data_IF_860987284727
#
_entry.id   IF_860987284727
#
_cell.length_a   1.000
_cell.length_b   1.000
_cell.length_c   1.000
_cell.angle_alpha   90.00
_cell.angle_beta   90.00
_cell.angle_gamma   90.00
#
_symmetry.space_group_name_H-M   'P 1'
#
loop_
_entity.id
_entity.type
_entity.pdbx_description
1 polymer ?
#
# COMPACT_ATOMS: atom_id res chain seq x y z
N UNK A 1 -57.59 7.87 -2.89
CA UNK A 1 -56.50 8.90 -3.30
C UNK A 1 -55.57 8.66 -2.18
N UNK A 2 -56.10 9.47 -0.89
CA UNK A 2 -55.18 9.38 0.62
C UNK A 2 -54.34 8.04 0.80
N UNK A 3 -55.36 7.07 1.00
CA UNK A 3 -54.81 5.13 1.49
C UNK A 3 -53.56 5.46 0.36
N UNK A 4 -53.43 5.69 -0.90
CA UNK A 4 -52.38 5.50 -1.90
C UNK A 4 -51.17 5.94 -1.35
N UNK A 5 -51.74 7.61 -1.44
CA UNK A 5 -50.34 8.48 -1.05
C UNK A 5 -49.81 8.30 0.05
N UNK A 6 -50.49 7.58 1.53
CA UNK A 6 -50.02 6.89 2.64
C UNK A 6 -49.20 6.21 2.42
N UNK A 7 -49.74 4.61 1.79
CA UNK A 7 -48.89 3.93 1.10
C UNK A 7 -47.12 3.72 0.51
N UNK A 8 -47.56 4.90 -0.56
CA UNK A 8 -46.59 5.00 -1.30
C UNK A 8 -45.35 6.38 -0.57
N UNK A 9 -45.78 6.86 0.18
CA UNK A 9 -44.73 7.41 1.30
C UNK A 9 -44.00 6.44 2.21
N UNK A 10 -44.87 5.83 3.03
CA UNK A 10 -44.19 4.61 3.81
C UNK A 10 -43.40 3.68 3.38
N UNK A 11 -44.16 3.37 2.02
CA UNK A 11 -43.06 2.37 1.05
C UNK A 11 -41.41 2.98 1.10
N UNK A 12 -41.58 4.79 0.60
CA UNK A 12 -40.35 5.25 -0.01
C UNK A 12 -39.96 5.39 1.51
N UNK A 13 -40.20 5.73 2.60
CA UNK A 13 -39.67 5.63 3.77
C UNK A 13 -38.59 4.56 3.98
N UNK A 14 -39.38 3.17 3.83
CA UNK A 14 -38.83 2.20 4.31
C UNK A 14 -37.75 1.96 3.40
N UNK A 15 -37.81 2.13 1.76
CA UNK A 15 -36.51 2.47 1.06
C UNK A 15 -35.39 2.93 1.62
N UNK A 16 -35.79 4.38 2.02
CA UNK A 16 -34.57 5.32 2.67
C UNK A 16 -34.21 5.02 3.87
N UNK A 17 -34.31 3.91 4.65
CA UNK A 17 -34.24 3.58 5.75
C UNK A 17 -33.20 2.58 5.97
N UNK A 18 -33.70 1.84 4.61
CA UNK A 18 -33.06 0.26 3.98
C UNK A 18 -31.67 0.61 3.59
N UNK A 19 -31.49 1.56 2.76
CA UNK A 19 -30.48 2.42 2.09
C UNK A 19 -29.38 2.78 3.08
N UNK A 20 -30.09 3.94 4.61
CA UNK A 20 -29.53 4.08 4.97
C UNK A 20 -29.03 3.25 5.85
N UNK A 21 -29.67 2.31 6.07
CA UNK A 21 -28.96 0.73 7.11
C UNK A 21 -27.60 0.29 6.24
N UNK A 22 -27.80 0.36 4.72
CA UNK A 22 -27.06 -0.47 3.96
C UNK A 22 -25.30 0.92 3.95
N UNK A 23 -25.36 1.84 3.85
CA UNK A 23 -24.66 2.34 4.18
C UNK A 23 -23.47 3.02 5.35
N UNK A 24 -24.17 3.25 6.72
CA UNK A 24 -23.21 2.31 7.73
C UNK A 24 -23.07 0.79 7.92
N UNK A 25 -23.45 -0.30 7.19
CA UNK A 25 -22.92 -1.75 7.68
C UNK A 25 -21.95 -1.55 6.65
N UNK A 26 -21.99 -1.02 5.39
CA UNK A 26 -20.44 -0.89 4.45
C UNK A 26 -19.48 0.05 5.07
N UNK A 27 -19.54 1.16 6.01
CA UNK A 27 -19.01 2.04 6.33
C UNK A 27 -18.39 1.01 7.74
N UNK A 28 -19.26 0.84 8.83
CA UNK A 28 -18.84 -0.85 9.62
C UNK A 28 -17.76 -1.57 9.04
N UNK A 29 -18.43 -2.29 8.14
CA UNK A 29 -17.59 -3.53 7.50
C UNK A 29 -16.50 -2.22 7.14
N UNK A 30 -15.87 -1.71 6.69
CA UNK A 30 -14.71 -1.00 6.17
C UNK A 30 -13.59 -0.78 7.50
N UNK A 31 -14.33 -0.18 8.34
CA UNK A 31 -13.69 -0.20 9.67
C UNK A 31 -13.52 -1.44 10.52
N UNK A 32 -14.35 -2.36 10.28
CA UNK A 32 -13.84 -3.64 10.75
C UNK A 32 -12.37 -4.41 10.01
N UNK A 33 -12.69 -4.61 9.01
CA UNK A 33 -11.47 -5.28 8.15
C UNK A 33 -10.16 -4.45 8.23
N UNK A 34 -9.97 -2.67 8.37
CA UNK A 34 -9.11 -1.77 8.94
C UNK A 34 -8.70 -2.32 10.29
N UNK A 35 -9.27 -2.80 11.16
CA UNK A 35 -9.07 -2.77 12.60
C UNK A 35 -8.10 -4.35 12.25
N UNK A 36 -8.95 -5.57 11.94
CA UNK A 36 -7.93 -6.69 11.11
C UNK A 36 -6.63 -6.31 11.21
N UNK A 37 -6.47 -5.75 9.69
CA UNK A 37 -5.40 -5.06 9.29
C UNK A 37 -4.06 -4.56 10.34
N UNK A 38 -4.84 -3.66 10.98
CA UNK A 38 -4.05 -3.31 11.97
C UNK A 38 -3.70 -4.33 13.39
N UNK A 39 -4.27 -4.92 13.94
CA UNK A 39 -4.41 -6.35 14.35
C UNK A 39 -2.99 -7.00 13.94
N UNK A 40 -2.87 -7.33 12.70
CA UNK A 40 -2.39 -8.06 11.83
C UNK A 40 -0.59 -7.50 12.05
N UNK A 41 -0.48 -5.95 11.27
CA UNK A 41 0.51 -4.96 11.37
C UNK A 41 1.24 -5.09 13.14
N UNK A 42 0.39 -4.71 14.34
CA UNK A 42 0.82 -4.52 15.59
C UNK A 42 1.63 -6.03 15.79
N UNK A 43 0.85 -7.25 15.78
CA UNK A 43 2.03 -8.38 15.77
C UNK A 43 3.07 -8.56 14.72
N UNK A 44 3.26 -7.90 13.95
CA UNK A 44 4.51 -7.35 12.94
C UNK A 44 5.59 -6.45 13.82
N UNK A 45 5.20 -5.69 14.40
CA UNK A 45 6.02 -4.51 15.29
C UNK A 45 6.28 -3.62 14.22
N UNK A 46 4.90 -3.40 13.39
CA UNK A 46 4.86 -2.72 11.77
C UNK A 46 3.73 -0.77 12.13
N UNK A 47 4.56 -0.19 12.47
CA UNK A 47 3.78 1.07 12.69
C UNK A 47 2.85 1.30 11.56
N UNK A 48 1.78 1.37 11.50
CA UNK A 48 1.15 2.35 10.18
C UNK A 48 0.50 3.92 10.45
N UNK A 49 1.21 4.47 9.38
CA UNK A 49 0.71 6.21 9.39
C UNK A 49 -1.21 5.86 9.08
N UNK A 50 -1.08 5.17 7.82
CA UNK A 50 -2.53 5.48 7.52
C UNK A 50 -2.67 3.93 6.81
N UNK A 51 -3.89 3.32 7.16
CA UNK A 51 -4.49 1.81 6.27
C UNK A 51 -5.58 2.27 5.53
N UNK A 52 -5.34 1.76 4.31
CA UNK A 52 -6.55 1.81 3.20
C UNK A 52 -6.68 0.41 2.87
N UNK A 53 -8.26 -0.30 3.15
CA UNK A 53 -8.39 -1.36 2.94
C UNK A 53 -8.90 -1.06 1.54
N UNK A 54 -9.23 -1.76 0.43
CA UNK A 54 -9.59 -1.66 -0.93
C UNK A 54 -10.45 -2.55 -1.28
N UNK A 55 -10.85 -2.67 -2.40
CA UNK A 55 -12.50 -3.72 -3.22
C UNK A 55 -13.89 -3.05 -2.16
N UNK A 56 -14.07 -2.74 -2.49
CA UNK A 56 -16.05 -2.33 -2.51
C UNK A 56 -16.57 -3.82 -3.42
N UNK A 57 -17.83 -3.86 -2.39
CA UNK A 57 -18.13 -3.56 -1.17
C UNK A 57 -17.70 -4.46 0.07
N UNK A 58 -17.57 -3.76 0.75
CA UNK A 58 -16.84 -3.89 2.10
C UNK A 58 -17.58 -4.80 3.38
N UNK A 59 -18.68 -5.23 2.97
CA UNK A 59 -19.95 -5.97 3.59
C UNK A 59 -19.30 -7.36 3.35
N UNK A 60 -19.25 -7.52 1.93
CA UNK A 60 -18.76 -8.99 1.61
C UNK A 60 -18.01 -9.46 1.74
N UNK A 61 -16.55 -8.57 2.30
CA UNK A 61 -15.03 -8.80 2.51
C UNK A 61 -15.23 -9.51 3.95
N UNK A 62 -15.93 -8.25 4.87
CA UNK A 62 -16.07 -8.55 6.38
C UNK A 62 -17.25 -9.79 6.06
N UNK A 63 -18.02 -10.14 5.72
CA UNK A 63 -18.62 -11.34 5.39
C UNK A 63 -17.79 -12.71 5.66
N UNK A 64 -16.96 -12.71 4.82
CA UNK A 64 -15.67 -13.44 4.81
C UNK A 64 -14.60 -13.33 5.47
N UNK A 65 -14.47 -12.85 6.64
CA UNK A 65 -13.36 -12.38 7.14
C UNK A 65 -11.84 -12.68 6.53
N UNK A 66 -11.88 -11.39 5.32
CA UNK A 66 -11.11 -11.29 4.38
C UNK A 66 -10.73 -10.12 3.62
N UNK A 67 -9.76 -9.42 3.38
CA UNK A 67 -9.36 -8.36 2.69
C UNK A 67 -8.56 -8.68 1.63
N UNK A 68 -8.91 -8.44 0.55
CA UNK A 68 -8.15 -8.66 -0.86
C UNK A 68 -6.92 -8.22 -0.87
N UNK A 69 -6.56 -6.44 -0.56
CA UNK A 69 -5.53 -6.01 -0.76
C UNK A 69 -5.94 -4.64 0.05
N UNK A 70 -5.28 -4.39 0.92
CA UNK A 70 -4.82 -2.72 1.61
C UNK A 70 -3.66 -2.24 1.67
N UNK A 71 -3.55 -1.44 1.37
CA UNK A 71 -2.36 -0.03 1.24
C UNK A 71 -2.42 0.55 3.24
N UNK A 72 -0.68 0.58 3.06
CA UNK A 72 -0.56 0.84 4.46
C UNK A 72 0.70 1.30 4.37
N UNK A 73 0.44 2.96 4.22
CA UNK A 73 1.74 3.58 4.34
C UNK A 73 2.27 3.55 6.02
N UNK A 74 3.32 3.62 5.79
CA UNK A 74 4.67 2.99 6.64
C UNK A 74 5.44 4.74 7.27
N UNK A 75 5.81 4.94 8.53
CA UNK A 75 6.63 6.08 9.03
C UNK A 75 7.45 5.61 7.69
N UNK A 76 7.88 7.05 7.69
CA UNK A 76 9.37 7.48 6.63
C UNK A 76 10.59 7.28 7.31
N UNK A 77 11.58 6.67 6.78
CA UNK A 77 12.57 7.08 7.13
C UNK A 77 13.56 7.67 6.40
N UNK A 78 14.79 8.69 6.75
CA UNK A 78 15.53 9.57 6.18
C UNK A 78 15.87 9.53 4.80
N UNK A 79 15.49 10.40 4.07
CA UNK A 79 15.82 10.34 2.67
C UNK A 79 14.93 9.16 2.08
N UNK A 80 13.36 9.32 2.37
CA UNK A 80 12.77 8.15 1.55
C UNK A 80 11.41 9.75 1.97
N UNK A 81 10.19 9.74 0.82
CA UNK A 81 9.26 10.63 0.33
C UNK A 81 8.03 9.78 0.81
N UNK A 82 8.12 8.54 0.31
CA UNK A 82 7.06 7.64 0.31
C UNK A 82 7.36 5.98 0.86
N UNK A 83 6.67 5.43 1.61
CA UNK A 83 6.66 4.09 2.17
C UNK A 83 5.40 3.45 2.32
N UNK A 84 4.90 2.71 1.47
CA UNK A 84 3.87 1.81 1.64
C UNK A 84 3.92 0.03 1.03
N UNK A 85 3.35 -0.44 2.47
CA UNK A 85 2.90 -1.88 2.30
C UNK A 85 2.22 -2.00 1.57
N UNK A 86 1.69 -3.40 1.00
CA UNK A 86 0.36 -3.91 0.17
C UNK A 86 0.62 -4.97 0.78
N UNK A 87 -0.47 -5.37 1.52
CA UNK A 87 -0.82 -6.90 2.24
C UNK A 87 -2.37 -7.28 1.22
N UNK A 88 -1.48 -8.46 0.76
CA UNK A 88 -1.93 -8.64 -0.19
C UNK A 88 -3.17 -10.38 0.44
N UNK A 89 -4.22 -10.14 0.43
CA UNK A 89 -5.24 -11.24 1.03
C UNK A 89 -5.03 -11.35 2.59
N UNK A 90 -5.34 -10.76 3.49
CA UNK A 90 -5.64 -10.77 4.70
C UNK A 90 -6.76 -11.77 5.10
N UNK A 91 -6.71 -12.82 5.71
CA UNK A 91 -7.59 -13.60 6.44
C UNK A 91 -6.93 -14.46 7.55
N UNK A 92 -7.86 -14.32 8.88
CA UNK A 92 -7.10 -15.52 9.76
C UNK A 92 -5.85 -15.15 10.50
N UNK A 93 -5.90 -13.46 10.48
CA UNK A 93 -4.72 -13.00 10.91
C UNK A 93 -3.23 -13.76 9.93
N UNK A 94 -3.30 -13.93 8.95
CA UNK A 94 -2.42 -14.64 8.19
C UNK A 94 -2.53 -13.79 6.45
N UNK A 95 -1.08 -13.40 5.99
CA UNK A 95 -1.22 -12.50 4.81
C UNK A 95 -0.78 -13.45 3.60
N UNK A 96 -1.54 -13.51 2.12
CA UNK A 96 -1.22 -14.27 1.14
C UNK A 96 0.76 -13.75 1.14
N UNK A 97 0.90 -12.56 0.77
CA UNK A 97 1.79 -11.86 0.57
C UNK A 97 1.91 -10.55 1.11
N UNK A 98 3.12 -9.94 0.87
CA UNK A 98 4.00 -8.38 1.22
C UNK A 98 4.31 -7.98 0.35
N UNK A 99 3.71 -6.94 -0.31
CA UNK A 99 4.84 -6.06 -1.01
C UNK A 99 5.01 -4.44 -0.68
N UNK A 100 6.57 -4.30 -0.52
CA UNK A 100 6.34 -2.70 -0.37
C UNK A 100 7.24 -1.91 -1.27
N UNK A 101 6.35 -0.61 -1.25
CA UNK A 101 7.36 0.58 -2.29
C UNK A 101 7.87 1.11 -1.48
N UNK A 102 9.10 1.78 -1.23
CA UNK A 102 9.98 2.84 -0.89
C UNK A 102 10.16 3.77 -2.02
N UNK A 103 9.88 4.79 -1.80
CA UNK A 103 10.30 6.16 -2.71
C UNK A 103 11.17 6.89 -2.05
N UNK A 104 12.62 6.83 -2.27
CA UNK A 104 13.73 7.29 -2.43
C UNK A 104 13.76 9.18 -2.90
N UNK A 105 13.95 10.01 -2.09
CA UNK A 105 13.85 11.48 -2.76
C UNK A 105 14.85 11.44 -4.31
N UNK A 106 15.16 12.00 -4.92
CA UNK A 106 15.29 12.13 -6.47
C UNK A 106 17.24 12.58 -6.09
N UNK A 107 18.14 12.64 -6.77
CA UNK A 107 19.54 13.05 -6.12
C UNK A 107 19.62 14.20 -6.66
N UNK A 108 20.28 14.98 -5.94
CA UNK A 108 20.45 16.57 -6.36
C UNK A 108 20.83 16.64 -7.53
N UNK A 109 20.26 17.41 -8.14
CA UNK A 109 19.51 18.27 -9.72
C UNK A 109 18.50 17.89 -10.17
N UNK A 110 18.46 17.89 -11.57
CA UNK A 110 17.35 17.98 -12.50
C UNK A 110 17.39 16.53 -12.97
N UNK A 111 16.06 15.98 -12.56
CA UNK A 111 16.02 14.86 -12.89
C UNK A 111 14.74 15.01 -13.82
N UNK A 112 14.91 13.82 -14.69
CA UNK A 112 13.81 13.53 -15.74
C UNK A 112 13.74 12.06 -16.25
N UNK A 113 12.21 11.57 -15.32
CA UNK A 113 12.65 10.01 -15.93
C UNK A 113 12.50 9.99 -17.54
N UNK A 114 13.17 8.75 -17.82
CA UNK A 114 12.99 7.98 -18.91
C UNK A 114 11.80 6.65 -18.76
N UNK A 115 10.69 7.25 -20.05
CA UNK A 115 9.34 6.35 -19.90
C UNK A 115 9.32 5.06 -21.20
N UNK A 116 8.89 4.10 -20.69
CA UNK A 116 8.93 3.30 -21.91
C UNK A 116 7.95 3.96 -22.86
N UNK A 117 7.63 2.96 -24.16
CA UNK A 117 6.72 3.66 -25.03
C UNK A 117 4.90 3.50 -24.91
N UNK A 118 4.75 2.75 -23.76
CA UNK A 118 3.48 2.19 -23.06
C UNK A 118 3.27 3.78 -21.42
N UNK A 119 4.40 4.61 -21.44
CA UNK A 119 4.05 5.43 -20.41
C UNK A 119 4.98 5.06 -18.94
N UNK A 120 4.81 3.87 -18.95
CA UNK A 120 5.36 3.16 -17.72
C UNK A 120 7.08 3.42 -17.88
N UNK A 121 7.51 3.85 -15.91
CA UNK A 121 8.32 4.07 -15.60
C UNK A 121 9.77 3.52 -15.81
N UNK A 122 10.94 3.48 -16.27
CA UNK A 122 12.27 2.34 -16.65
C UNK A 122 12.98 2.86 -15.05
N UNK A 123 13.88 2.06 -14.69
CA UNK A 123 15.14 2.32 -14.28
C UNK A 123 15.95 3.22 -14.27
N UNK A 124 16.03 4.42 -15.49
CA UNK A 124 17.03 5.43 -15.91
C UNK A 124 16.38 6.44 -15.91
N UNK A 125 16.95 7.70 -15.74
CA UNK A 125 16.79 8.97 -15.61
C UNK A 125 17.59 9.89 -16.43
N UNK A 126 17.18 10.86 -16.74
CA UNK A 126 18.39 11.96 -17.31
C UNK A 126 18.72 12.52 -16.03
N UNK A 127 19.78 12.73 -15.91
CA UNK A 127 20.39 13.40 -14.32
C UNK A 127 21.40 14.70 -15.33
N UNK A 128 20.83 16.03 -14.42
CA UNK A 128 21.93 17.13 -15.22
C UNK A 128 22.10 16.47 -16.56
N UNK A 129 20.82 16.40 -17.72
CA UNK A 129 21.39 15.95 -19.28
C UNK A 129 22.13 15.08 -19.20
N UNK A 130 22.56 14.24 -18.27
CA UNK A 130 23.13 12.67 -18.45
C UNK A 130 22.00 11.39 -18.14
N UNK A 131 22.00 10.13 -19.13
CA UNK A 131 21.50 9.04 -18.77
C UNK A 131 21.96 8.39 -16.96
N UNK A 132 21.04 8.37 -16.39
CA UNK A 132 22.05 7.97 -15.34
C UNK A 132 20.74 6.84 -15.15
N UNK A 133 21.77 4.72 -14.91
CA UNK A 133 20.83 3.81 -14.05
C UNK A 133 20.45 3.33 -12.58
N UNK A 134 19.26 3.41 -12.35
CA UNK A 134 19.17 3.26 -10.69
C UNK A 134 19.27 2.07 -10.77
N UNK A 135 19.85 1.30 -9.70
CA UNK A 135 19.44 -0.12 -9.32
C UNK A 135 19.25 -0.25 -7.64
N UNK A 136 18.82 -1.46 -7.20
CA UNK A 136 19.01 -1.20 -5.51
C UNK A 136 19.03 -2.94 -5.25
N UNK A 137 19.69 -2.98 -3.83
CA UNK A 137 19.84 -4.39 -3.09
C UNK A 137 19.91 -4.30 -1.89
N UNK A 138 19.87 -5.24 -1.41
CA UNK A 138 19.41 -5.63 0.40
C UNK A 138 20.25 -6.50 0.61
N UNK A 139 21.20 -5.89 1.68
CA UNK A 139 22.44 -6.67 2.32
C UNK A 139 22.73 -5.45 3.60
N UNK A 140 22.71 -6.60 4.61
CA UNK A 140 23.48 -6.43 5.86
C UNK A 140 22.01 -5.40 6.80
N UNK A 141 21.29 -5.84 6.39
CA UNK A 141 19.73 -5.57 6.97
C UNK A 141 19.90 -4.08 6.66
N UNK A 142 19.98 -3.92 5.18
CA UNK A 142 19.62 -2.53 4.57
C UNK A 142 19.32 -2.38 3.10
N UNK A 143 17.93 -1.79 2.92
CA UNK A 143 18.03 -1.48 1.49
C UNK A 143 18.90 -0.19 0.65
N UNK A 144 19.71 -0.59 -0.08
CA UNK A 144 20.94 0.11 -0.74
C UNK A 144 20.53 0.38 -1.91
N UNK A 145 20.01 2.44 -2.46
CA UNK A 145 19.93 2.19 -3.54
C UNK A 145 21.22 2.95 -4.65
N UNK A 146 21.81 2.94 -5.76
CA UNK A 146 22.52 2.81 -6.33
C UNK A 146 21.78 3.74 -7.38
N UNK A 147 22.90 4.87 -8.17
CA UNK A 147 23.28 5.66 -9.14
C UNK A 147 24.58 5.31 -10.18
N UNK A 148 24.19 4.35 -11.49
CA UNK A 148 25.65 3.95 -11.39
C UNK A 148 26.32 3.32 -11.11
N UNK A 149 26.21 2.65 -10.12
CA UNK A 149 26.66 1.93 -9.19
C UNK A 149 27.17 2.81 -7.64
N UNK A 150 26.85 3.46 -7.90
CA UNK A 150 27.36 4.64 -6.48
C UNK A 150 26.15 4.73 -6.02
N UNK A 151 26.56 4.24 -4.78
CA UNK A 151 25.38 4.31 -3.39
C UNK A 151 24.91 6.00 -3.11
N UNK A 152 23.62 6.28 -3.65
CA UNK A 152 22.70 7.39 -3.02
C UNK A 152 21.63 8.07 -2.24
N UNK A 153 21.19 6.51 -1.34
CA UNK A 153 20.43 6.70 -0.45
C UNK A 153 20.15 5.03 0.46
N UNK A 154 20.01 4.87 1.75
CA UNK A 154 19.71 3.65 2.39
C UNK A 154 18.61 4.09 3.35
N UNK A 155 18.14 2.58 3.58
CA UNK A 155 17.37 2.78 4.82
C UNK A 155 17.37 1.20 5.71
N UNK A 156 17.02 1.15 6.67
CA UNK A 156 16.90 -0.25 7.40
C UNK A 156 15.72 -1.02 7.12
N UNK A 157 16.03 -2.23 7.39
CA UNK A 157 15.03 -3.09 7.38
C UNK A 157 15.19 -4.07 8.26
N UNK A 158 13.93 -4.32 8.92
CA UNK A 158 13.56 -5.20 10.29
C UNK A 158 13.62 -6.79 9.81
N UNK A 159 13.09 -6.53 8.34
CA UNK A 159 12.97 -8.38 7.90
C UNK A 159 13.41 -8.72 6.76
N UNK A 160 13.61 -9.78 6.27
CA UNK A 160 13.83 -10.63 5.01
C UNK A 160 13.52 -10.14 4.04
N UNK A 161 13.68 -9.53 2.93
CA UNK A 161 13.05 -9.17 1.89
C UNK A 161 13.88 -9.25 0.61
N UNK A 162 13.55 -9.46 -0.80
CA UNK A 162 14.02 -9.51 -1.99
C UNK A 162 13.40 -8.12 -3.33
N UNK A 163 14.34 -7.76 -3.40
CA UNK A 163 13.79 -6.38 -4.16
C UNK A 163 13.42 -7.38 -5.96
N UNK A 164 12.55 -6.15 -6.07
CA UNK A 164 11.72 -7.23 -7.37
C UNK A 164 12.02 -6.23 -8.39
N UNK A 165 12.30 -5.02 -8.23
CA UNK A 165 12.35 -3.94 -9.56
C UNK A 165 13.10 -2.78 -8.70
N UNK A 166 13.34 -1.91 -9.83
CA UNK A 166 13.42 -0.14 -9.50
C UNK A 166 12.85 0.07 -10.17
N UNK A 167 12.25 1.40 -10.24
CA UNK A 167 12.50 2.39 -11.17
C UNK A 167 11.93 4.15 -10.77
N UNK A 168 12.61 4.88 -11.58
CA UNK A 168 12.50 6.36 -11.16
C UNK A 168 11.38 6.85 -11.88
N UNK A 169 10.50 8.08 -11.12
CA UNK A 169 9.19 8.14 -11.64
C UNK A 169 9.61 10.07 -10.86
N UNK A 170 8.20 10.40 -11.03
CA UNK A 170 8.09 11.83 -11.33
C UNK A 170 8.27 12.39 -9.44
N UNK A 171 7.95 11.49 -8.29
CA UNK A 171 8.35 11.86 -7.48
C UNK A 171 9.83 10.86 -6.54
N UNK A 172 10.67 10.69 -7.51
CA UNK A 172 11.35 9.82 -6.93
C UNK A 172 11.95 8.32 -7.33
N UNK A 173 13.14 7.76 -6.68
CA UNK A 173 13.74 6.21 -7.21
C UNK A 173 12.72 5.58 -6.12
N UNK A 174 11.87 4.71 -6.73
CA UNK A 174 10.90 3.58 -6.23
C UNK A 174 11.87 2.28 -6.20
N UNK A 175 11.52 1.86 -5.13
CA UNK A 175 12.19 0.17 -5.40
C UNK A 175 10.81 -0.45 -5.11
N UNK A 176 10.72 -1.32 -5.87
CA UNK A 176 9.77 -2.62 -5.44
C UNK A 176 10.33 -3.59 -4.17
N UNK A 177 9.73 -4.11 -2.95
CA UNK A 177 10.82 -5.51 -2.65
C UNK A 177 9.50 -6.30 -1.98
N UNK A 178 9.99 -7.49 -2.05
CA UNK A 178 8.97 -8.50 -1.68
C UNK A 178 9.39 -9.21 -0.39
N UNK A 179 8.00 -9.38 0.92
CA UNK A 179 9.14 -9.97 2.07
C UNK A 179 9.26 -11.53 1.60
N UNK A 180 10.17 -11.72 2.14
CA UNK A 180 10.55 -13.32 2.11
C UNK A 180 9.60 -14.43 3.22
N UNK A 181 8.50 -13.86 4.24
CA UNK A 181 7.92 -14.44 4.96
C UNK A 181 6.46 -13.81 4.56
N UNK A 182 5.70 -14.03 4.56
CA UNK A 182 4.21 -12.84 4.91
C UNK A 182 3.65 -12.69 6.42
N UNK A 183 4.37 -13.81 6.86
CA UNK A 183 4.03 -14.42 8.36
C UNK A 183 5.02 -13.18 9.20
N UNK A 184 4.26 -13.00 10.36
CA UNK A 184 5.47 -11.80 11.33
C UNK A 184 6.29 -13.23 12.01
N UNK A 185 7.35 -13.01 12.07
CA UNK A 185 8.14 -13.55 13.25
C UNK A 185 7.19 -13.39 14.54
N UNK A 186 6.53 -14.35 15.16
CA UNK A 186 6.49 -14.48 16.48
C UNK A 186 6.88 -13.85 17.53
N UNK A 187 6.36 -12.36 17.56
CA UNK A 187 7.06 -11.48 18.86
C UNK A 187 7.60 -12.82 20.25
N UNK A 188 8.40 -12.60 20.54
CA UNK A 188 9.37 -13.11 21.72
C UNK A 188 8.77 -13.27 22.78
#
# INVERSE_FOLDING_TARGET
MKKAIIALVSTLCIIAAAIGALFVWEHQSKLALESQVEDFLDACDTDATSIDVHGRPYILYAMRDSADLTYVDLALQAGTNKDQLLVHRLSDSHADRLTRFVTFDHPDGEVEPIERADGSFTDSAEVNGSKVTFSADVADDRLQVFADGSATGQIEMKQDVTVKGTAVTNAGVVVELEYDSPDCPAAA
#
